data_IF_587771262767
#
_entry.id   IF_587771262767
#
_cell.length_a   1.000
_cell.length_b   1.000
_cell.length_c   1.000
_cell.angle_alpha   90.00
_cell.angle_beta   90.00
_cell.angle_gamma   90.00
#
_symmetry.space_group_name_H-M   'P 1'
#
loop_
_entity.id
_entity.type
_entity.pdbx_description
1 polymer ?
#
# COMPACT_ATOMS: atom_id res chain seq x y z
N UNK A 1 -59.08 -42.51 -27.42
CA UNK A 1 -57.54 -41.97 -27.96
C UNK A 1 -57.58 -40.78 -27.42
N UNK A 2 -56.91 -41.00 -26.03
CA UNK A 2 -56.58 -39.80 -25.26
C UNK A 2 -55.21 -38.93 -25.53
N UNK A 3 -55.31 -37.86 -25.92
CA UNK A 3 -54.14 -36.36 -25.84
C UNK A 3 -53.67 -36.10 -24.54
N UNK A 4 -52.43 -36.75 -24.40
CA UNK A 4 -51.32 -36.78 -23.46
C UNK A 4 -50.99 -35.05 -23.72
N UNK A 5 -51.05 -33.77 -23.16
CA UNK A 5 -50.76 -32.63 -22.81
C UNK A 5 -49.71 -32.85 -22.45
N UNK A 6 -48.42 -32.38 -23.05
CA UNK A 6 -47.11 -32.30 -22.23
C UNK A 6 -46.89 -30.68 -21.94
N UNK A 7 -47.23 -30.61 -20.48
CA UNK A 7 -47.03 -28.88 -19.87
C UNK A 7 -45.12 -28.55 -19.87
N UNK A 8 -44.82 -27.77 -20.89
CA UNK A 8 -43.53 -27.47 -20.95
C UNK A 8 -43.30 -26.51 -19.60
N UNK A 9 -42.87 -27.01 -18.46
CA UNK A 9 -42.58 -25.67 -17.46
C UNK A 9 -41.11 -25.13 -17.87
N UNK A 10 -41.25 -23.84 -18.45
CA UNK A 10 -40.38 -22.80 -18.94
C UNK A 10 -39.63 -22.52 -17.46
N UNK A 11 -38.35 -22.96 -17.16
CA UNK A 11 -38.23 -23.16 -16.06
C UNK A 11 -37.10 -21.13 -16.43
N UNK A 12 -37.74 -19.89 -15.90
CA UNK A 12 -37.40 -18.71 -15.99
C UNK A 12 -35.94 -18.49 -15.15
N UNK A 13 -34.80 -18.73 -15.63
CA UNK A 13 -33.56 -18.41 -15.00
C UNK A 13 -33.17 -16.73 -14.85
N UNK A 14 -33.21 -15.95 -13.32
CA UNK A 14 -33.03 -15.13 -13.15
C UNK A 14 -31.87 -14.29 -13.77
N UNK A 15 -31.24 -13.59 -14.55
CA UNK A 15 -30.00 -12.97 -15.04
C UNK A 15 -29.37 -12.57 -13.47
N UNK A 16 -28.55 -13.29 -13.37
CA UNK A 16 -27.07 -12.36 -12.15
C UNK A 16 -26.83 -11.33 -12.93
N UNK A 17 -27.03 -10.15 -11.92
CA UNK A 17 -26.64 -9.25 -12.18
C UNK A 17 -25.19 -9.65 -11.57
N UNK A 18 -24.32 -9.30 -12.47
CA UNK A 18 -22.87 -9.56 -12.27
C UNK A 18 -22.40 -7.85 -11.96
N UNK A 19 -22.36 -8.24 -10.77
CA UNK A 19 -21.65 -6.44 -9.75
C UNK A 19 -20.66 -6.01 -10.95
N UNK A 20 -20.48 -4.74 -10.60
CA UNK A 20 -19.60 -3.74 -11.58
C UNK A 20 -18.20 -3.43 -10.51
N UNK A 21 -17.17 -4.23 -11.66
CA UNK A 21 -15.96 -3.99 -10.50
C UNK A 21 -15.82 -2.22 -10.21
N UNK A 22 -15.20 -1.99 -9.19
CA UNK A 22 -15.34 -0.83 -8.54
C UNK A 22 -13.76 -0.86 -8.73
N UNK A 23 -13.51 0.46 -9.13
CA UNK A 23 -11.96 0.77 -9.28
C UNK A 23 -12.02 1.85 -8.30
N UNK A 24 -10.53 2.35 -7.97
CA UNK A 24 -9.83 2.98 -6.72
C UNK A 24 -8.52 3.56 -7.95
N UNK A 25 -8.05 5.54 -7.46
CA UNK A 25 -6.95 5.34 -8.00
C UNK A 25 -6.72 6.57 -6.64
N UNK A 26 -4.89 6.43 -6.63
CA UNK A 26 -4.53 7.75 -5.25
C UNK A 26 -4.45 8.72 -6.13
N UNK A 27 -4.73 9.76 -5.40
CA UNK A 27 -4.54 10.65 -5.97
C UNK A 27 -3.45 11.50 -5.41
N UNK A 28 -3.55 11.74 -3.92
CA UNK A 28 -2.37 11.96 -3.44
C UNK A 28 -2.22 11.92 -2.70
N UNK A 29 -0.65 11.51 -2.45
CA UNK A 29 0.09 11.01 -1.07
C UNK A 29 1.06 11.76 -0.16
N UNK A 30 0.99 11.46 1.06
CA UNK A 30 2.17 12.00 1.68
C UNK A 30 2.91 10.91 2.53
N UNK A 31 4.00 10.62 2.54
CA UNK A 31 5.01 9.44 2.57
C UNK A 31 6.23 10.08 3.91
N UNK A 32 6.24 9.69 4.96
CA UNK A 32 7.30 10.18 5.56
C UNK A 32 8.29 9.23 6.34
N UNK A 33 9.63 9.02 5.99
CA UNK A 33 10.18 7.72 6.67
C UNK A 33 10.85 8.42 7.84
N UNK A 34 10.92 8.14 8.82
CA UNK A 34 12.00 8.63 9.97
C UNK A 34 12.79 7.74 10.49
N UNK A 35 14.55 7.97 10.28
CA UNK A 35 15.62 7.43 10.28
C UNK A 35 16.27 8.42 12.15
N UNK A 36 16.50 6.99 13.27
CA UNK A 36 16.53 8.00 14.35
C UNK A 36 18.18 7.12 14.46
N UNK A 37 18.94 8.11 14.67
CA UNK A 37 20.73 8.03 15.13
C UNK A 37 20.14 8.60 16.36
N UNK A 38 21.67 8.02 17.39
CA UNK A 38 21.89 8.69 18.79
C UNK A 38 22.09 10.16 18.87
N UNK A 39 22.45 10.61 17.90
CA UNK A 39 23.45 12.11 17.77
C UNK A 39 22.06 12.99 17.19
N UNK A 40 21.14 12.65 16.03
CA UNK A 40 20.20 13.22 15.48
C UNK A 40 18.96 12.14 14.74
N UNK A 41 18.16 12.72 14.69
CA UNK A 41 16.59 12.45 14.05
C UNK A 41 16.68 13.19 12.65
N UNK A 42 16.37 12.27 11.58
CA UNK A 42 15.85 12.68 10.09
C UNK A 42 14.66 11.82 9.31
N UNK A 43 14.22 12.78 8.73
CA UNK A 43 13.06 12.63 8.14
C UNK A 43 13.05 12.59 6.52
N UNK A 44 12.63 12.11 5.46
CA UNK A 44 12.20 12.64 4.17
C UNK A 44 11.09 12.41 3.88
N UNK A 45 10.54 12.75 3.13
CA UNK A 45 8.75 13.26 2.40
C UNK A 45 9.35 12.86 1.22
N UNK A 46 8.18 12.13 0.73
CA UNK A 46 7.53 11.84 -0.44
C UNK A 46 6.37 12.20 -0.99
N UNK A 47 6.13 12.73 -2.29
CA UNK A 47 4.52 13.06 -2.31
C UNK A 47 4.03 11.97 -3.63
N UNK A 48 5.42 11.20 -4.06
CA UNK A 48 5.03 10.82 -5.79
C UNK A 48 4.24 9.10 -5.74
N UNK A 49 4.02 8.96 -4.77
CA UNK A 49 3.02 7.63 -4.68
C UNK A 49 2.28 7.81 -5.79
N UNK A 50 2.04 6.10 -6.33
CA UNK A 50 1.08 6.03 -7.65
C UNK A 50 0.66 4.98 -7.07
N UNK A 51 -1.16 4.96 -7.39
CA UNK A 51 -1.74 3.79 -6.88
C UNK A 51 -3.03 3.45 -7.77
N UNK A 52 -3.50 2.21 -7.78
CA UNK A 52 -4.40 1.69 -8.37
C UNK A 52 -4.82 0.55 -7.52
N UNK A 53 -6.61 0.40 -7.17
CA UNK A 53 -7.24 -0.64 -6.62
C UNK A 53 -8.38 -0.86 -7.93
N UNK A 54 -8.61 -2.04 -7.49
CA UNK A 54 -10.15 -2.96 -8.11
C UNK A 54 -10.46 -3.54 -6.91
N UNK A 55 -12.17 -3.68 -6.68
CA UNK A 55 -12.80 -4.75 -6.23
C UNK A 55 -13.61 -5.37 -6.99
N UNK A 56 -13.81 -6.68 -6.43
CA UNK A 56 -14.26 -7.76 -7.41
C UNK A 56 -14.94 -8.47 -6.98
N UNK A 57 -16.64 -8.77 -6.21
CA UNK A 57 -17.06 -9.62 -5.77
C UNK A 57 -16.61 -9.69 -4.12
N UNK A 58 -16.59 -8.33 -3.77
CA UNK A 58 -16.19 -7.84 -2.34
C UNK A 58 -14.79 -8.37 -1.64
N UNK A 59 -13.57 -8.68 -2.81
CA UNK A 59 -12.85 -8.30 -2.62
C UNK A 59 -12.29 -7.25 -3.33
N UNK A 60 -10.72 -6.59 -2.62
CA UNK A 60 -10.25 -5.49 -3.35
C UNK A 60 -9.05 -5.54 -2.97
N UNK A 61 -7.90 -5.30 -4.69
CA UNK A 61 -6.65 -5.56 -4.74
C UNK A 61 -6.20 -4.42 -5.47
N UNK A 62 -4.99 -3.34 -4.18
CA UNK A 62 -4.12 -2.60 -4.49
C UNK A 62 -3.01 -2.76 -4.79
N UNK A 63 -2.48 -2.08 -5.89
CA UNK A 63 -1.00 -1.82 -6.27
C UNK A 63 -0.73 -0.52 -5.86
N UNK A 64 0.53 -0.22 -5.04
CA UNK A 64 0.99 1.17 -4.53
C UNK A 64 2.58 0.83 -5.49
N UNK A 65 2.82 2.09 -6.15
CA UNK A 65 4.43 2.43 -6.80
C UNK A 65 4.98 3.39 -5.98
N UNK A 66 5.79 3.49 -5.41
CA UNK A 66 7.18 4.85 -4.86
C UNK A 66 8.46 5.15 -5.55
N UNK A 67 8.84 5.90 -6.14
CA UNK A 67 9.89 6.25 -6.55
C UNK A 67 11.01 6.50 -5.00
N UNK A 68 11.85 5.46 -4.95
CA UNK A 68 12.78 5.10 -4.63
C UNK A 68 13.47 6.96 -4.59
N UNK A 69 14.09 7.49 -5.00
CA UNK A 69 14.27 8.91 -5.38
C UNK A 69 13.39 10.30 -4.86
N UNK A 70 12.09 9.66 -4.69
CA UNK A 70 11.19 11.14 -4.60
C UNK A 70 11.21 11.16 -3.36
N UNK A 71 12.14 11.12 -1.98
CA UNK A 71 12.08 10.73 -0.85
C UNK A 71 12.93 12.35 -0.64
N UNK A 72 12.76 13.41 -0.43
CA UNK A 72 13.41 14.54 -0.05
C UNK A 72 13.51 14.77 1.61
N UNK A 73 15.03 14.59 1.88
CA UNK A 73 14.72 15.53 3.48
C UNK A 73 15.88 16.38 3.59
N UNK A 74 15.55 17.69 2.76
CA UNK A 74 16.05 18.43 2.67
C UNK A 74 17.78 18.59 2.77
N UNK A 75 17.91 17.53 2.36
CA UNK A 75 19.89 17.61 2.16
C UNK A 75 20.40 16.48 0.83
N UNK A 76 20.23 16.69 -0.49
CA UNK A 76 21.06 16.20 -1.65
C UNK A 76 22.00 15.48 -1.32
N UNK A 77 22.91 15.60 0.08
CA UNK A 77 23.98 14.76 -0.13
C UNK A 77 23.36 13.37 0.46
N UNK A 78 22.54 13.97 1.74
CA UNK A 78 21.95 12.74 2.56
C UNK A 78 20.72 11.41 1.55
N UNK A 79 20.36 12.49 0.88
CA UNK A 79 19.49 11.80 -0.12
C UNK A 79 19.87 10.70 -1.31
N UNK A 80 21.31 11.24 -1.65
CA UNK A 80 21.79 10.77 -2.63
C UNK A 80 22.59 9.31 -2.27
N UNK A 81 22.95 10.11 -0.21
CA UNK A 81 23.77 8.47 0.36
C UNK A 81 22.63 7.57 0.27
N UNK A 82 21.23 7.94 1.02
CA UNK A 82 19.77 6.75 1.06
C UNK A 82 20.00 5.88 -0.07
N UNK A 83 19.97 6.55 -1.52
CA UNK A 83 20.12 6.19 -2.69
C UNK A 83 20.88 5.21 -3.21
N UNK A 84 22.11 4.88 -2.67
CA UNK A 84 23.10 4.26 -2.23
C UNK A 84 23.13 2.99 -1.38
N UNK A 85 22.78 3.14 -0.23
CA UNK A 85 22.30 2.45 1.05
C UNK A 85 21.32 1.80 0.61
N UNK A 86 19.84 2.03 -0.02
CA UNK A 86 18.90 1.24 -0.76
C UNK A 86 19.36 0.47 -1.62
N UNK A 87 20.17 1.08 -2.33
CA UNK A 87 20.74 0.36 -4.19
C UNK A 87 19.82 0.99 -4.86
N UNK A 88 19.14 2.08 -4.62
CA UNK A 88 18.25 2.84 -5.57
C UNK A 88 18.50 3.22 -6.97
N UNK A 89 19.50 2.83 -7.38
CA UNK A 89 19.73 2.96 -9.14
C UNK A 89 19.16 1.24 -9.71
N UNK A 90 19.56 0.19 -8.82
CA UNK A 90 18.66 -0.70 -9.59
C UNK A 90 17.37 -1.29 -8.72
N UNK A 91 17.51 -0.72 -7.73
CA UNK A 91 15.96 -1.18 -7.49
C UNK A 91 15.12 0.13 -7.33
N UNK A 92 14.68 1.22 -8.23
CA UNK A 92 13.90 2.28 -7.87
C UNK A 92 13.05 2.64 -7.46
N UNK A 93 12.33 1.06 -7.89
CA UNK A 93 10.96 1.63 -7.36
C UNK A 93 10.91 0.87 -5.74
N UNK A 94 9.81 0.93 -5.01
CA UNK A 94 9.27 0.43 -3.88
C UNK A 94 7.68 0.02 -4.01
N UNK A 95 7.42 -1.22 -4.08
CA UNK A 95 5.91 -0.91 -4.37
C UNK A 95 5.34 -1.94 -3.13
N UNK A 96 3.58 -1.86 -3.00
CA UNK A 96 3.29 -2.64 -2.23
C UNK A 96 1.70 -3.08 -2.94
N UNK A 97 1.79 -4.00 -2.26
CA UNK A 97 0.33 -5.38 -2.27
C UNK A 97 0.06 -5.11 -1.25
N UNK A 98 -1.83 -5.33 -1.55
CA UNK A 98 -2.84 -5.69 -0.24
C UNK A 98 -4.05 -6.21 -0.76
N UNK A 99 -4.22 -6.81 -0.04
CA UNK A 99 -5.58 -7.64 -0.34
C UNK A 99 -6.65 -7.22 0.97
N UNK A 100 -7.72 -6.91 0.50
CA UNK A 100 -8.77 -6.44 1.60
C UNK A 100 -10.09 -6.46 1.05
N UNK A 101 -10.97 -7.34 2.13
CA UNK A 101 -12.22 -7.47 2.00
C UNK A 101 -12.88 -6.40 2.29
N UNK A 102 -13.44 -5.59 1.05
CA UNK A 102 -14.62 -4.75 0.95
C UNK A 102 -15.32 -4.68 1.92
N UNK A 103 -15.74 -5.60 3.27
CA UNK A 103 -16.25 -5.38 4.18
C UNK A 103 -15.67 -4.73 5.22
N UNK A 104 -14.08 -4.62 5.21
CA UNK A 104 -13.40 -3.55 6.14
C UNK A 104 -13.15 -2.75 5.58
N UNK A 105 -14.01 -1.74 5.06
CA UNK A 105 -14.44 -0.13 4.65
C UNK A 105 -15.69 0.10 6.27
N UNK A 106 -16.47 -0.89 6.74
CA UNK A 106 -16.99 -0.25 7.77
C UNK A 106 -16.34 -0.34 8.69
N UNK A 107 -15.30 -0.98 9.18
CA UNK A 107 -14.15 -1.22 10.46
C UNK A 107 -13.83 0.59 10.72
N UNK A 108 -13.45 0.69 11.69
CA UNK A 108 -12.70 2.39 12.12
C UNK A 108 -11.03 2.48 12.01
N UNK A 109 -10.64 0.39 11.84
CA UNK A 109 -9.34 0.75 11.38
C UNK A 109 -8.97 -1.04 10.43
N UNK A 110 -8.69 -0.80 9.27
CA UNK A 110 -8.22 -2.20 8.54
C UNK A 110 -7.45 -2.22 9.07
N UNK A 111 -6.98 -3.72 9.41
CA UNK A 111 -5.70 -4.30 9.50
C UNK A 111 -5.53 -4.93 8.33
N UNK A 112 -4.26 -4.46 7.80
CA UNK A 112 -3.78 -4.88 6.23
C UNK A 112 -2.93 -5.40 6.42
N UNK A 113 -2.72 -6.24 5.38
CA UNK A 113 -1.16 -7.43 5.45
C UNK A 113 -0.83 -6.88 4.07
N UNK A 114 0.22 -6.74 4.44
CA UNK A 114 1.26 -5.57 3.02
C UNK A 114 2.29 -6.34 2.50
N UNK A 115 2.27 -6.39 1.22
CA UNK A 115 3.28 -7.26 0.52
C UNK A 115 4.15 -5.87 0.09
N UNK A 116 5.46 -6.11 0.68
CA UNK A 116 6.80 -4.70 0.56
C UNK A 116 7.69 -5.44 -0.63
N UNK A 117 7.72 -4.80 -1.45
CA UNK A 117 8.92 -5.19 -2.50
C UNK A 117 10.33 -4.03 -2.41
N UNK A 118 10.99 -3.76 -1.72
CA UNK A 118 11.82 -2.91 -1.91
C UNK A 118 13.31 -3.36 -1.90
N UNK A 119 14.31 -2.73 -2.48
CA UNK A 119 15.66 -3.17 -2.67
C UNK A 119 16.00 -4.59 -2.81
N UNK A 120 15.49 -4.97 -3.95
CA UNK A 120 15.25 -6.42 -4.28
C UNK A 120 14.58 -7.18 -3.31
N UNK A 121 14.06 -6.87 -2.42
CA UNK A 121 13.29 -8.08 -1.56
C UNK A 121 11.98 -8.03 -1.39
N UNK A 122 11.13 -8.84 -1.76
CA UNK A 122 9.68 -8.81 -1.06
C UNK A 122 10.20 -9.03 0.70
N UNK A 123 9.25 -9.03 0.76
CA UNK A 123 8.48 -8.79 2.72
C UNK A 123 7.26 -8.61 2.70
N UNK A 124 6.51 -9.59 3.87
CA UNK A 124 5.31 -9.36 3.85
C UNK A 124 4.92 -9.10 5.82
N UNK A 125 4.44 -7.73 5.61
CA UNK A 125 3.98 -7.11 7.43
C UNK A 125 2.43 -7.27 7.15
N UNK A 126 2.34 -8.30 8.37
CA UNK A 126 0.99 -8.53 8.68
C UNK A 126 -0.02 -7.74 10.06
N UNK A 127 -1.02 -7.41 9.66
CA UNK A 127 -1.93 -6.79 10.20
C UNK A 127 -1.60 -5.40 10.55
N UNK A 128 -0.89 -4.37 9.62
CA UNK A 128 -0.85 -3.08 10.08
C UNK A 128 -2.36 -2.79 10.28
N UNK A 129 -2.06 -1.67 11.13
CA UNK A 129 -3.35 -0.93 11.99
C UNK A 129 -3.56 0.16 10.41
N UNK A 130 -4.51 0.12 10.07
CA UNK A 130 -4.40 1.11 8.92
C UNK A 130 -5.76 2.17 8.84
N UNK A 131 -6.31 2.94 9.42
CA UNK A 131 -7.43 4.49 10.02
C UNK A 131 -7.67 4.56 8.46
N UNK A 132 -9.09 5.18 8.08
CA UNK A 132 -9.68 5.43 7.07
C UNK A 132 -10.80 6.38 7.50
N UNK A 133 -10.82 6.99 6.46
CA UNK A 133 -12.16 8.34 6.36
C UNK A 133 -12.68 8.43 5.53
N UNK A 134 -13.94 8.21 5.13
CA UNK A 134 -14.12 8.09 3.72
C UNK A 134 -15.33 9.14 3.86
N UNK A 135 -15.40 9.95 2.46
CA UNK A 135 -16.08 11.12 2.60
C UNK A 135 -17.00 11.30 0.93
N UNK A 136 -18.09 11.04 0.43
CA UNK A 136 -18.62 10.16 -0.72
C UNK A 136 -17.58 9.31 -1.53
N UNK A 137 -17.18 9.55 -2.53
CA UNK A 137 -16.16 8.77 -3.51
C UNK A 137 -14.78 9.08 -3.04
N UNK A 138 -14.29 9.78 -1.77
CA UNK A 138 -12.77 9.75 -1.55
C UNK A 138 -13.18 9.18 -0.24
N UNK A 139 -11.71 8.36 -0.23
CA UNK A 139 -11.15 8.01 1.76
C UNK A 139 -9.34 8.22 1.29
N UNK A 140 -9.32 9.06 2.62
CA UNK A 140 -8.62 9.00 2.84
C UNK A 140 -7.82 8.25 4.08
N UNK A 141 -6.85 7.21 3.74
CA UNK A 141 -5.91 6.01 4.68
C UNK A 141 -4.80 6.86 5.29
N UNK A 142 -4.53 6.72 6.37
CA UNK A 142 -3.72 7.01 7.31
C UNK A 142 -2.91 5.87 8.34
N UNK A 143 -1.51 6.11 8.29
CA UNK A 143 -1.09 4.61 9.20
C UNK A 143 0.45 4.94 9.21
N UNK A 144 1.00 4.11 10.39
CA UNK A 144 2.39 3.92 10.14
C UNK A 144 2.58 2.40 9.96
N UNK A 145 3.64 2.30 9.41
CA UNK A 145 4.21 0.85 8.70
C UNK A 145 5.72 0.61 9.22
N UNK A 146 5.88 -0.46 9.84
CA UNK A 146 7.07 -0.61 10.58
C UNK A 146 7.88 -1.29 10.17
N UNK A 147 9.00 -0.65 9.51
CA UNK A 147 9.92 -1.10 8.24
C UNK A 147 11.86 -1.44 9.00
N UNK A 148 11.47 -2.45 9.01
CA UNK A 148 13.11 -2.87 9.25
C UNK A 148 14.03 -3.01 8.36
N UNK A 149 15.28 -2.53 8.44
CA UNK A 149 15.95 -2.24 7.45
C UNK A 149 16.83 -4.27 6.88
N UNK A 150 16.82 -4.34 8.07
CA UNK A 150 17.73 -5.94 7.99
C UNK A 150 16.75 -7.09 6.88
N UNK A 151 15.56 -6.92 6.86
CA UNK A 151 14.02 -7.76 6.42
C UNK A 151 14.35 -7.38 4.67
N UNK A 152 15.01 -6.21 4.04
CA UNK A 152 14.95 -5.84 3.30
C UNK A 152 16.47 -5.86 2.94
N UNK A 153 17.24 -6.98 3.49
CA UNK A 153 18.85 -7.56 3.57
C UNK A 153 19.75 -5.80 3.09
N UNK A 154 19.46 -4.90 4.19
CA UNK A 154 20.24 -3.45 4.17
C UNK A 154 20.30 -3.65 5.62
N UNK A 155 22.23 -2.92 5.29
CA UNK A 155 22.98 -3.07 7.19
C UNK A 155 22.67 -1.47 7.15
N UNK A 156 21.77 -1.27 8.62
CA UNK A 156 21.86 0.04 8.99
C UNK A 156 23.21 0.67 8.66
N UNK A 157 22.63 1.92 8.04
CA UNK A 157 24.76 2.92 7.75
C UNK A 157 25.26 3.23 9.43
N UNK A 158 26.35 3.44 9.89
CA UNK A 158 26.88 4.09 10.63
C UNK A 158 27.12 5.56 10.29
N UNK A 159 27.10 6.25 11.35
CA UNK A 159 28.06 7.28 11.26
C UNK A 159 28.69 7.67 12.68
N UNK A 160 30.23 7.72 12.77
CA UNK A 160 31.33 8.08 13.73
C UNK A 160 30.95 6.29 14.46
N UNK A 161 31.00 5.30 14.07
CA UNK A 161 31.08 4.43 14.13
C UNK A 161 29.41 3.68 15.25
N UNK A 162 28.66 4.91 14.88
CA UNK A 162 27.27 4.11 15.60
C UNK A 162 26.16 4.24 14.76
N UNK A 163 25.47 2.83 14.58
CA UNK A 163 24.51 2.66 13.53
C UNK A 163 23.55 3.45 13.55
N UNK A 164 22.63 3.81 12.83
CA UNK A 164 21.19 3.93 12.88
C UNK A 164 20.28 2.75 13.46
N UNK A 165 19.42 3.12 14.01
CA UNK A 165 17.95 1.83 14.15
C UNK A 165 17.93 1.76 13.18
N UNK A 166 17.59 0.01 13.00
CA UNK A 166 17.03 -0.77 11.97
C UNK A 166 15.74 -0.76 11.77
N UNK A 167 14.66 -0.07 12.82
CA UNK A 167 13.55 0.34 12.62
C UNK A 167 13.29 1.30 11.83
N UNK A 168 13.05 1.65 10.53
CA UNK A 168 12.15 2.64 9.64
C UNK A 168 10.85 2.51 9.88
N UNK A 169 10.24 3.47 10.98
CA UNK A 169 8.75 3.65 10.82
C UNK A 169 8.62 4.58 9.58
N UNK A 170 7.55 3.97 8.74
CA UNK A 170 6.79 5.37 7.57
C UNK A 170 5.70 5.57 7.54
N UNK A 171 5.67 6.93 8.32
CA UNK A 171 3.92 7.22 8.26
C UNK A 171 3.66 7.73 6.87
N UNK A 172 2.34 7.00 6.36
CA UNK A 172 1.20 7.21 5.56
C UNK A 172 0.47 7.83 5.52
N UNK A 173 0.13 8.80 4.53
CA UNK A 173 -1.10 9.78 4.47
C UNK A 173 -1.50 9.62 2.82
N UNK A 174 -2.87 8.74 2.21
CA UNK A 174 -3.14 8.55 0.76
C UNK A 174 -4.66 8.86 0.86
N UNK A 175 -4.73 9.71 -0.32
CA UNK A 175 -6.31 10.03 -0.34
C UNK A 175 -6.41 9.31 -2.11
N UNK A 176 -7.65 8.11 -1.64
CA UNK A 176 -7.95 7.27 -2.78
C UNK A 176 -9.39 8.33 -3.00
N UNK A 177 -9.41 7.90 -4.70
CA UNK A 177 -11.25 8.14 -5.50
C UNK A 177 -11.21 6.57 -6.02
N UNK A 178 -12.59 6.36 -5.23
CA UNK A 178 -13.69 5.62 -6.48
C UNK A 178 -14.23 5.86 -7.47
N UNK A 179 -13.91 5.48 -8.66
CA UNK A 179 -13.97 5.58 -10.15
C UNK A 179 -15.77 5.12 -10.32
#
# INVERSE_FOLDING_TARGET
VGKKIILAILLLVPPRLVAADTQWILEESTLIYHVSHPLHQTEGVSHAAKGKGVCHAGQCDFLIAVPVKSFDSGDSNRDLHMLQVVRGGQFPLITVRTHLSEDASSLTSIPADLEIQFAGQTVQYKQIALQHVTKGSETLITGAIPLTLTDFKIDPPSLLALPVKNEIPVRVEMKWRQM
#
